data_IF_826161387733
#
_entry.id   IF_826161387733
#
_cell.length_a   1.000
_cell.length_b   1.000
_cell.length_c   1.000
_cell.angle_alpha   90.00
_cell.angle_beta   90.00
_cell.angle_gamma   90.00
#
_symmetry.space_group_name_H-M   'P 1'
#
loop_
_entity.id
_entity.type
_entity.pdbx_description
1 polymer ?
#
# COMPACT_ATOMS: atom_id res chain seq x y z
N UNK A 1 -6.26 3.31 -1.27
CA UNK A 1 -7.18 3.95 -1.62
C UNK A 1 -7.83 4.96 -0.56
N UNK A 2 -7.57 4.59 0.75
CA UNK A 2 -7.26 5.91 1.57
C UNK A 2 -7.19 7.22 1.25
N UNK A 3 -7.87 8.06 2.35
CA UNK A 3 -8.22 9.45 2.02
C UNK A 3 -7.03 10.03 1.97
N UNK A 4 -5.67 9.96 2.38
CA UNK A 4 -4.45 10.36 2.78
C UNK A 4 -3.92 9.66 1.92
N UNK A 5 -3.76 8.79 1.25
CA UNK A 5 -2.89 8.64 -0.23
C UNK A 5 -3.90 9.01 -1.71
N UNK A 6 -4.98 8.70 -1.89
CA UNK A 6 -5.41 9.61 -2.89
C UNK A 6 -6.01 10.60 -2.93
N UNK A 7 -6.36 11.46 -2.04
CA UNK A 7 -7.46 13.11 -1.91
C UNK A 7 -6.55 13.67 -2.90
N UNK A 8 -4.97 13.91 -3.34
CA UNK A 8 -4.45 14.82 -4.24
C UNK A 8 -4.40 14.20 -5.82
N UNK A 9 -5.05 13.17 -5.91
CA UNK A 9 -4.87 12.69 -7.44
C UNK A 9 -5.51 13.45 -8.08
N UNK A 10 -6.88 13.47 -7.57
CA UNK A 10 -7.98 13.96 -8.71
C UNK A 10 -7.04 15.56 -9.25
N UNK A 11 -6.67 16.41 -8.81
CA UNK A 11 -6.09 17.68 -8.93
C UNK A 11 -4.55 17.79 -9.38
N UNK A 12 -3.93 16.27 -9.16
CA UNK A 12 -2.42 16.41 -10.08
C UNK A 12 -3.17 15.27 -11.48
N UNK A 13 -3.85 14.97 -11.27
CA UNK A 13 -4.81 14.12 -12.91
C UNK A 13 -5.08 15.23 -13.69
N UNK A 14 -5.53 15.89 -12.98
CA UNK A 14 -6.13 17.16 -13.81
C UNK A 14 -5.32 18.12 -14.65
N UNK A 15 -4.04 18.81 -13.66
CA UNK A 15 -3.04 19.35 -13.90
C UNK A 15 -1.98 19.32 -14.80
N UNK A 16 -1.55 17.24 -14.45
CA UNK A 16 -0.56 17.21 -15.55
C UNK A 16 -1.00 16.07 -16.46
N UNK A 17 -2.03 15.78 -17.24
CA UNK A 17 -3.11 14.82 -17.57
C UNK A 17 -2.32 13.77 -17.72
N UNK A 18 -2.10 12.95 -16.26
CA UNK A 18 -1.64 11.66 -16.29
C UNK A 18 -2.16 11.01 -15.61
N UNK A 19 -2.08 9.17 -16.35
CA UNK A 19 -2.92 7.98 -15.72
C UNK A 19 -3.01 7.93 -14.16
N UNK A 20 -3.92 7.47 -13.74
CA UNK A 20 -3.97 7.07 -12.36
C UNK A 20 -4.67 5.26 -12.37
N UNK A 21 -3.44 4.55 -11.63
CA UNK A 21 -3.78 3.46 -11.48
C UNK A 21 -4.10 3.08 -9.96
N UNK A 22 -4.93 2.11 -9.86
CA UNK A 22 -4.71 1.55 -8.23
C UNK A 22 -5.40 0.25 -8.44
N UNK A 23 -5.28 -0.58 -7.20
CA UNK A 23 -5.38 -2.19 -7.01
C UNK A 23 -7.24 -2.13 -7.07
N UNK A 24 -7.60 -2.97 -7.93
CA UNK A 24 -9.24 -2.69 -8.57
C UNK A 24 -10.28 -3.03 -7.35
N UNK A 25 -9.67 -4.09 -5.95
CA UNK A 25 -10.25 -3.93 -5.02
C UNK A 25 -10.59 -2.78 -4.43
N UNK A 26 -9.68 -1.72 -4.46
CA UNK A 26 -9.99 -0.14 -3.71
C UNK A 26 -10.72 0.52 -4.19
N UNK A 27 -11.48 0.01 -5.13
CA UNK A 27 -12.41 1.33 -6.04
C UNK A 27 -13.69 1.28 -5.23
N UNK A 28 -14.10 0.42 -4.14
CA UNK A 28 -15.20 1.23 -3.09
C UNK A 28 -14.60 2.63 -2.32
N UNK A 29 -13.54 1.93 -1.64
CA UNK A 29 -12.81 3.57 -1.08
C UNK A 29 -12.38 4.52 -1.64
N UNK A 30 -12.21 4.31 -2.97
CA UNK A 30 -12.22 5.32 -3.35
C UNK A 30 -13.43 6.11 -4.00
N UNK A 31 -14.54 5.20 -3.90
CA UNK A 31 -15.83 5.86 -4.18
C UNK A 31 -16.73 6.96 -2.97
N UNK A 32 -16.34 6.39 -1.83
CA UNK A 32 -16.56 6.94 -0.56
C UNK A 32 -15.67 8.04 -0.14
N UNK A 33 -14.05 8.22 -1.22
CA UNK A 33 -13.55 9.82 -0.86
C UNK A 33 -13.97 11.16 -0.57
N UNK A 34 -15.26 11.39 -1.61
CA UNK A 34 -15.45 13.05 -1.10
C UNK A 34 -16.25 12.75 0.41
N UNK A 35 -16.98 11.56 0.82
CA UNK A 35 -17.57 11.85 2.13
C UNK A 35 -16.25 11.69 3.53
N UNK A 36 -15.27 10.76 2.99
CA UNK A 36 -14.55 10.70 4.20
C UNK A 36 -13.82 11.92 4.22
N UNK A 37 -13.44 13.10 2.76
CA UNK A 37 -13.24 14.19 3.15
C UNK A 37 -13.75 15.21 3.87
N UNK A 38 -15.34 14.96 3.65
CA UNK A 38 -16.03 15.62 4.44
C UNK A 38 -15.85 15.64 6.37
N UNK A 39 -15.46 14.13 6.76
CA UNK A 39 -15.48 13.41 7.76
C UNK A 39 -14.12 14.37 8.09
N UNK A 40 -12.99 14.28 7.64
CA UNK A 40 -12.07 15.34 7.99
C UNK A 40 -11.84 16.49 7.65
N UNK A 41 -13.15 17.78 7.51
CA UNK A 41 -13.50 18.82 7.03
C UNK A 41 -12.79 19.09 5.67
N UNK A 42 -12.46 18.31 4.59
CA UNK A 42 -12.22 18.87 3.50
C UNK A 42 -13.03 18.72 2.65
N UNK A 43 -13.68 19.78 1.79
CA UNK A 43 -14.65 20.29 1.42
C UNK A 43 -14.32 20.20 0.01
N UNK A 44 -15.04 19.61 -1.41
CA UNK A 44 -14.82 19.51 -2.84
C UNK A 44 -13.63 18.66 -3.00
N UNK A 45 -13.52 17.41 -2.29
CA UNK A 45 -13.16 16.55 -3.02
C UNK A 45 -13.21 15.52 -3.83
N UNK A 46 -12.15 15.38 -4.87
CA UNK A 46 -13.07 14.32 -6.28
C UNK A 46 -12.58 13.29 -6.71
N UNK A 47 -13.57 12.16 -6.37
CA UNK A 47 -13.04 11.21 -7.18
C UNK A 47 -12.42 11.20 -8.23
N UNK A 48 -10.96 10.63 -8.55
CA UNK A 48 -9.97 10.34 -9.99
C UNK A 48 -10.68 9.68 -10.75
N UNK A 49 -10.49 9.09 -12.05
CA UNK A 49 -10.56 8.93 -12.80
C UNK A 49 -9.41 7.67 -13.26
N UNK A 50 -10.24 6.29 -12.62
CA UNK A 50 -9.47 5.04 -12.78
C UNK A 50 -8.64 5.03 -14.28
N UNK A 51 -7.77 4.85 -14.66
CA UNK A 51 -7.65 4.73 -15.88
C UNK A 51 -6.85 3.25 -16.18
N UNK A 52 -6.19 2.47 -14.89
CA UNK A 52 -5.52 1.31 -14.86
C UNK A 52 -6.08 0.57 -14.10
N UNK A 53 -6.42 -0.24 -13.71
CA UNK A 53 -6.39 -1.43 -13.04
C UNK A 53 -5.69 -2.28 -12.17
N UNK A 54 -4.56 -2.07 -11.59
CA UNK A 54 -4.18 -3.60 -10.75
C UNK A 54 -4.12 -4.42 -10.76
N UNK A 55 -5.32 -5.20 -10.97
CA UNK A 55 -5.78 -6.28 -10.18
C UNK A 55 -4.68 -7.39 -11.29
N UNK A 56 -4.65 -7.08 -12.68
CA UNK A 56 -3.94 -7.81 -13.38
C UNK A 56 -2.61 -7.77 -14.38
N UNK A 57 -2.46 -6.31 -13.62
CA UNK A 57 -1.06 -5.91 -14.01
C UNK A 57 0.15 -5.92 -12.97
N UNK A 58 1.19 -6.96 -13.56
CA UNK A 58 2.82 -7.00 -13.01
C UNK A 58 3.69 -6.25 -13.23
N UNK A 59 3.89 -5.47 -14.41
CA UNK A 59 4.90 -4.57 -14.12
C UNK A 59 4.09 -3.25 -14.97
N UNK A 60 4.94 -2.29 -14.96
CA UNK A 60 4.82 -0.67 -15.43
C UNK A 60 6.16 -0.25 -15.82
N UNK A 61 5.63 -0.22 -17.50
CA UNK A 61 7.01 0.55 -17.57
C UNK A 61 7.57 1.97 -16.83
N UNK A 62 8.92 2.00 -16.50
CA UNK A 62 8.84 3.21 -16.50
C UNK A 62 10.54 3.86 -16.89
N UNK A 63 10.47 4.89 -17.50
CA UNK A 63 12.14 5.28 -17.94
C UNK A 63 12.17 3.71 -19.00
N UNK A 64 13.68 3.02 -18.84
CA UNK A 64 14.66 2.42 -19.18
C UNK A 64 13.87 0.75 -18.77
N UNK A 65 13.21 1.17 -17.69
CA UNK A 65 12.98 0.06 -17.05
C UNK A 65 11.43 -0.48 -16.75
N UNK A 66 11.51 -0.98 -15.35
CA UNK A 66 10.34 -1.35 -15.01
C UNK A 66 10.01 -1.29 -13.36
N UNK A 67 8.52 -0.85 -13.46
CA UNK A 67 8.29 -0.83 -11.72
C UNK A 67 7.82 -2.37 -11.86
N UNK A 68 7.65 -3.27 -10.76
CA UNK A 68 7.01 -4.59 -10.65
C UNK A 68 6.06 -4.30 -9.33
N UNK A 69 4.78 -5.03 -9.91
CA UNK A 69 3.79 -4.43 -8.93
C UNK A 69 3.40 -5.83 -8.49
N UNK A 70 3.66 -5.81 -6.86
CA UNK A 70 3.63 -6.87 -6.57
C UNK A 70 1.69 -6.75 -5.43
N UNK A 71 1.50 -7.84 -5.56
CA UNK A 71 0.02 -7.58 -4.98
C UNK A 71 0.21 -8.23 -3.28
N UNK A 72 -0.52 -7.12 -2.58
CA UNK A 72 -0.29 -6.92 -1.20
C UNK A 72 -1.88 -6.82 -0.32
N UNK A 73 -3.24 -7.59 -0.82
CA UNK A 73 -4.12 -6.99 0.06
C UNK A 73 -4.13 -7.25 1.59
N UNK A 74 -5.28 -6.73 2.45
CA UNK A 74 -4.63 -7.24 3.76
C UNK A 74 -5.76 -5.60 4.44
N UNK A 75 -4.12 -4.84 4.29
CA UNK A 75 -4.47 -3.51 4.96
C UNK A 75 -6.07 -2.82 4.36
N UNK A 76 -5.70 -2.74 2.73
CA UNK A 76 -6.89 -2.98 1.84
C UNK A 76 -7.06 -4.29 0.91
N UNK A 77 -8.33 -4.02 0.26
CA UNK A 77 -8.33 -5.11 -0.62
C UNK A 77 -7.33 -4.79 -1.84
N UNK A 78 -7.46 -3.88 -2.12
CA UNK A 78 -6.63 -3.37 -3.57
C UNK A 78 -4.86 -2.71 -3.28
N UNK A 79 -4.27 -3.93 -2.27
CA UNK A 79 -3.44 -2.96 -1.42
C UNK A 79 -2.23 -3.36 -2.74
N UNK A 80 -1.25 -2.82 -2.78
CA UNK A 80 -0.01 -3.47 -3.69
C UNK A 80 1.33 -2.88 -3.12
N UNK A 81 2.25 -3.47 -3.23
CA UNK A 81 3.96 -3.09 -3.82
C UNK A 81 4.31 -2.84 -4.64
N UNK A 82 5.06 -2.15 -4.59
CA UNK A 82 6.04 -1.62 -6.21
C UNK A 82 7.39 -1.55 -6.31
N UNK A 83 8.16 -2.34 -6.83
CA UNK A 83 8.98 -2.81 -6.55
C UNK A 83 10.25 -2.25 -8.10
N UNK A 84 11.20 -1.72 -7.90
CA UNK A 84 12.24 -1.07 -8.43
C UNK A 84 13.50 -1.49 -8.52
N UNK A 85 14.44 -1.78 -9.10
CA UNK A 85 15.53 -2.16 -9.53
C UNK A 85 15.60 -3.72 -9.78
N UNK A 86 16.09 -3.78 -10.70
CA UNK A 86 16.54 -5.22 -11.57
C UNK A 86 15.94 -6.55 -10.44
N UNK A 87 16.94 -6.67 -9.18
CA UNK A 87 15.95 -7.43 -8.18
C UNK A 87 15.33 -7.31 -7.30
N UNK A 88 14.55 -5.84 -7.42
CA UNK A 88 13.47 -5.22 -6.05
C UNK A 88 14.26 -4.54 -5.14
N UNK A 89 15.41 -4.04 -5.59
CA UNK A 89 15.89 -3.80 -4.52
C UNK A 89 15.30 -1.93 -3.49
N UNK A 90 14.45 -1.71 -4.36
CA UNK A 90 13.35 -0.58 -3.63
C UNK A 90 12.29 -1.00 -3.67
N UNK A 91 11.59 -0.76 -2.39
CA UNK A 91 10.04 -1.11 -2.32
C UNK A 91 9.35 0.20 -1.87
N UNK A 92 8.25 0.43 -2.66
CA UNK A 92 7.23 1.52 -2.15
C UNK A 92 6.14 -0.15 -1.54
N UNK A 93 5.96 0.36 -0.38
CA UNK A 93 5.15 -0.57 0.36
C UNK A 93 3.99 -0.07 0.80
N UNK A 94 3.48 0.89 0.73
CA UNK A 94 2.54 2.00 1.12
C UNK A 94 2.32 1.35 2.67
N UNK A 95 1.12 1.45 2.55
CA UNK A 95 0.06 0.53 4.36
C UNK A 95 0.55 -1.32 4.35
N UNK A 96 1.35 -1.49 3.93
CA UNK A 96 1.54 -2.84 3.33
C UNK A 96 2.81 -3.39 4.85
N UNK A 97 3.36 -2.07 4.63
CA UNK A 97 4.69 -2.84 5.91
C UNK A 97 5.16 -1.38 6.47
N UNK A 98 5.62 -1.05 7.36
CA UNK A 98 6.03 -0.06 8.44
C UNK A 98 6.74 -0.67 8.77
N UNK A 99 8.06 0.31 9.80
CA UNK A 99 8.57 0.35 10.18
C UNK A 99 8.70 -0.20 11.24
N UNK A 100 8.70 -1.28 12.33
CA UNK A 100 8.17 -2.34 12.99
C UNK A 100 6.77 -2.40 13.43
N UNK A 101 6.37 -1.80 12.21
CA UNK A 101 4.51 -1.88 12.35
C UNK A 101 4.12 -2.66 11.13
N UNK A 102 2.15 -3.22 10.67
CA UNK A 102 1.89 -2.78 9.58
C UNK A 102 0.85 -2.41 10.08
N UNK A 103 -0.02 -1.76 8.46
CA UNK A 103 -1.03 -1.12 8.67
C UNK A 103 -1.85 -1.76 9.17
N UNK A 104 -3.19 -1.01 9.80
CA UNK A 104 -4.59 -1.45 10.66
C UNK A 104 -5.25 -2.28 9.01
N UNK A 105 -6.41 -3.17 10.16
CA UNK A 105 -7.60 -3.81 8.96
C UNK A 105 -8.89 -3.15 9.07
N UNK A 106 -8.99 -2.64 10.36
CA UNK A 106 -10.29 -1.88 10.85
C UNK A 106 -10.88 -0.86 9.63
N UNK A 107 -10.23 -0.41 9.06
CA UNK A 107 -10.85 0.53 7.61
C UNK A 107 -10.97 0.38 6.33
N UNK A 108 -11.69 -1.14 6.53
CA UNK A 108 -12.29 -2.22 5.16
C UNK A 108 -10.75 -2.54 4.92
N UNK A 109 -9.81 -3.22 5.47
CA UNK A 109 -9.33 -4.52 5.25
C UNK A 109 -9.64 -5.92 5.84
N UNK A 110 -8.66 -6.94 5.96
CA UNK A 110 -9.14 -8.35 6.62
C UNK A 110 -7.37 -8.65 6.91
N UNK A 111 -7.97 -8.67 8.08
CA UNK A 111 -6.90 -9.40 8.77
C UNK A 111 -6.59 -10.91 8.87
N UNK A 112 -7.23 -11.96 8.31
CA UNK A 112 -6.76 -13.07 7.61
C UNK A 112 -6.01 -13.41 6.41
N UNK A 113 -6.68 -12.51 5.64
CA UNK A 113 -5.86 -11.55 3.95
C UNK A 113 -4.56 -11.56 4.13
N UNK A 114 -4.83 -10.55 5.04
CA UNK A 114 -3.30 -9.72 5.03
C UNK A 114 -2.03 -10.86 5.94
N UNK A 115 -2.47 -11.53 7.30
CA UNK A 115 -1.44 -12.20 7.70
C UNK A 115 -0.80 -13.32 6.56
N UNK A 116 -1.99 -13.88 5.59
CA UNK A 116 -1.34 -14.48 4.35
C UNK A 116 -0.84 -13.84 3.68
N UNK A 117 -0.67 -12.50 3.20
CA UNK A 117 0.09 -11.79 2.57
C UNK A 117 1.19 -11.30 3.21
N UNK A 118 1.30 -11.06 4.19
CA UNK A 118 2.81 -11.03 5.15
C UNK A 118 3.47 -12.45 4.81
N UNK A 119 3.13 -13.86 5.09
CA UNK A 119 3.28 -15.05 5.17
C UNK A 119 4.04 -15.20 3.76
N UNK A 120 3.55 -15.16 2.80
CA UNK A 120 3.37 -15.88 1.57
C UNK A 120 4.35 -14.96 0.56
N UNK A 121 3.69 -13.52 0.85
CA UNK A 121 4.64 -12.23 -0.31
C UNK A 121 5.48 -11.50 0.37
N UNK A 122 5.37 -11.09 1.77
CA UNK A 122 6.26 -10.11 2.40
C UNK A 122 7.77 -10.51 2.75
N UNK A 123 7.30 -11.89 3.44
CA UNK A 123 8.05 -12.48 3.98
C UNK A 123 9.63 -12.77 3.01
N UNK A 124 8.96 -13.23 1.87
CA UNK A 124 10.12 -13.81 1.03
C UNK A 124 10.52 -13.16 0.07
N UNK A 125 10.64 -11.37 0.87
CA UNK A 125 11.39 -10.65 0.06
C UNK A 125 12.71 -11.00 -0.11
N UNK A 126 13.59 -10.27 -0.34
CA UNK A 126 15.35 -9.96 0.32
C UNK A 126 15.36 -9.11 1.31
N UNK A 127 16.42 -10.10 2.21
CA UNK A 127 16.33 -9.45 2.84
C UNK A 127 17.22 -7.79 2.75
N UNK A 128 17.72 -7.51 1.64
CA UNK A 128 18.63 -6.58 0.89
C UNK A 128 17.32 -5.17 0.23
N UNK A 129 16.39 -5.82 0.36
CA UNK A 129 15.28 -4.64 -0.37
C UNK A 129 14.84 -3.40 0.52
N UNK A 130 15.35 -2.24 0.27
CA UNK A 130 15.05 -1.15 1.33
C UNK A 130 13.62 -1.14 1.33
N UNK A 131 12.99 -0.41 2.48
CA UNK A 131 11.32 -0.85 2.74
C UNK A 131 10.95 1.08 2.71
N UNK A 132 10.11 1.49 1.75
CA UNK A 132 9.63 2.90 2.10
C UNK A 132 8.45 2.64 2.01
N UNK A 133 7.63 2.86 3.38
CA UNK A 133 6.68 2.90 3.80
C UNK A 133 5.74 4.07 3.53
N UNK A 134 4.45 3.63 3.53
CA UNK A 134 3.75 5.19 3.26
C UNK A 134 3.63 5.99 4.38
N UNK A 135 3.83 5.42 5.40
CA UNK A 135 4.32 6.94 6.71
C UNK A 135 5.69 5.80 7.55
N UNK A 136 5.87 6.51 8.50
CA UNK A 136 6.98 6.52 9.21
C UNK A 136 8.53 6.78 8.09
N UNK A 137 9.74 6.01 9.12
CA UNK A 137 10.75 5.79 8.39
C UNK A 137 10.99 4.61 7.53
N UNK A 138 11.81 5.11 6.32
CA UNK A 138 12.26 3.78 5.35
C UNK A 138 12.79 2.50 6.64
N UNK A 139 13.14 1.29 6.35
CA UNK A 139 14.01 0.67 6.94
C UNK A 139 14.50 -0.39 5.80
N UNK A 140 14.71 -1.48 6.15
CA UNK A 140 14.94 -3.03 4.95
C UNK A 140 14.28 -4.20 5.62
N UNK A 141 13.91 -4.75 4.66
CA UNK A 141 13.33 -6.27 5.16
C UNK A 141 14.22 -7.47 5.98
N UNK A 142 15.67 -7.07 5.89
CA UNK A 142 16.14 -7.19 7.04
C UNK A 142 15.86 -7.36 8.29
N UNK A 143 15.72 -5.86 8.86
CA UNK A 143 15.51 -5.57 9.78
C UNK A 143 13.67 -5.66 10.76
N UNK A 144 12.81 -5.41 9.03
CA UNK A 144 11.57 -5.69 9.66
C UNK A 144 11.50 -7.62 10.03
N UNK A 145 12.35 -8.53 8.98
CA UNK A 145 12.24 -9.71 9.37
C UNK A 145 12.29 -9.92 10.63
N UNK A 146 13.88 -9.25 11.14
CA UNK A 146 14.19 -9.59 12.91
C UNK A 146 13.37 -8.77 13.51
N UNK A 147 12.63 -7.95 13.95
CA UNK A 147 12.50 -6.89 14.84
C UNK A 147 11.02 -6.32 14.82
N UNK A 148 10.10 -6.32 13.60
CA UNK A 148 9.38 -6.29 13.33
C UNK A 148 7.83 -7.86 14.19
N UNK A 149 7.16 -7.26 15.08
CA UNK A 149 6.43 -8.24 15.75
C UNK A 149 5.59 -8.69 14.99
N UNK A 150 4.83 -8.07 14.12
CA UNK A 150 4.10 -8.99 13.05
C UNK A 150 4.29 -9.40 12.36
N UNK A 151 6.12 -9.17 11.72
CA UNK A 151 6.72 -10.67 11.12
C UNK A 151 7.32 -11.39 11.47
N UNK A 152 7.77 -11.37 13.05
CA UNK A 152 8.49 -12.40 13.48
C UNK A 152 7.64 -13.24 14.14
N UNK A 153 6.15 -13.08 14.32
CA UNK A 153 5.59 -14.18 14.68
C UNK A 153 5.16 -13.84 16.55
N UNK A 154 5.72 -12.35 17.05
CA UNK A 154 5.42 -11.85 18.22
C UNK A 154 4.01 -11.41 18.50
N UNK A 155 3.67 -10.54 17.55
CA UNK A 155 1.91 -10.39 17.51
C UNK A 155 0.83 -10.67 16.57
N UNK A 156 -0.09 -11.27 16.07
CA UNK A 156 -1.19 -11.39 15.64
C UNK A 156 -1.64 -10.52 14.75
N UNK A 157 -1.77 -10.06 13.47
CA UNK A 157 -2.42 -9.25 12.28
C UNK A 157 -3.64 -8.89 13.14
N UNK A 158 -4.16 -7.86 13.47
CA UNK A 158 -5.65 -7.78 13.83
C UNK A 158 -5.83 -7.29 15.51
N UNK A 159 -4.41 -7.62 16.03
CA UNK A 159 -4.39 -7.45 17.91
C UNK A 159 -5.05 -5.62 17.95
N UNK A 160 -5.83 -5.82 18.79
CA UNK A 160 -6.03 -4.39 18.85
C UNK A 160 -5.31 -3.32 19.67
N UNK A 161 -4.26 -3.62 20.45
CA UNK A 161 -3.10 -2.97 20.67
C UNK A 161 -2.23 -3.00 19.83
N UNK A 162 -2.64 -2.36 18.21
CA UNK A 162 -1.66 -1.43 17.26
C UNK A 162 -1.04 -0.28 18.11
N UNK A 163 -0.31 0.16 17.98
CA UNK A 163 0.32 1.37 18.47
C UNK A 163 -0.01 2.37 17.52
N UNK A 164 -0.46 3.61 17.04
CA UNK A 164 -1.15 4.39 15.90
C UNK A 164 0.38 5.40 15.86
#
# INVERSE_FOLDING_TARGET
GHLDHVGAVKPIQDALRVPFAIGGGDRPLLALLPEHGLAFGMRGLKTPTIDLDLAEVSAIPFGSGVIRVVKTPGHTPGGCTFLFGDRGEKGLFGDSLFHLSVGRTDLGGDADVYARTIRDVILPMPDATEVHAGHGPSSTMAVEKRDNPFLNGQLDIGCPDLPM
#
